data_IF_359104624906
#
_entry.id   IF_359104624906
#
_cell.length_a   1.000
_cell.length_b   1.000
_cell.length_c   1.000
_cell.angle_alpha   90.00
_cell.angle_beta   90.00
_cell.angle_gamma   90.00
#
_symmetry.space_group_name_H-M   'P 1'
#
loop_
_entity.id
_entity.type
_entity.pdbx_description
1 polymer ?
#
# COMPACT_ATOMS: atom_id res chain seq x y z
N UNK A 1 26.26 47.51 -10.61
CA UNK A 1 25.25 47.33 -11.00
C UNK A 1 24.38 46.53 -9.68
N UNK A 2 23.80 46.54 -8.85
CA UNK A 2 23.61 45.13 -7.68
C UNK A 2 22.35 44.62 -8.09
N UNK A 3 21.74 43.62 -8.19
CA UNK A 3 20.06 43.35 -8.02
C UNK A 3 19.81 42.50 -6.94
N UNK A 4 18.74 43.50 -5.89
CA UNK A 4 18.32 42.74 -5.19
C UNK A 4 16.61 42.50 -6.33
N UNK A 5 16.54 41.13 -5.74
CA UNK A 5 15.19 40.63 -5.88
C UNK A 5 14.69 40.14 -4.57
N UNK A 6 14.08 41.02 -3.93
CA UNK A 6 13.05 40.41 -2.58
C UNK A 6 11.96 39.61 -3.61
N UNK A 7 10.95 39.29 -2.54
CA UNK A 7 9.87 39.11 -2.58
C UNK A 7 8.99 38.11 -3.56
N UNK A 8 9.02 36.85 -4.09
CA UNK A 8 7.78 35.63 -4.22
C UNK A 8 7.57 34.61 -2.84
N UNK A 9 6.79 35.22 -2.11
CA UNK A 9 6.36 34.25 -1.23
C UNK A 9 4.72 33.67 -2.05
N UNK A 10 5.49 32.35 -2.12
CA UNK A 10 4.30 31.42 -2.67
C UNK A 10 4.35 30.30 -1.16
N UNK A 11 3.49 30.56 -0.26
CA UNK A 11 2.84 29.79 0.76
C UNK A 11 3.16 28.20 0.17
N UNK A 12 3.82 27.08 0.98
CA UNK A 12 3.89 26.19 1.06
C UNK A 12 2.30 25.53 1.28
N UNK A 13 1.31 25.04 0.76
CA UNK A 13 0.45 24.37 0.60
C UNK A 13 0.52 23.23 1.56
N UNK A 14 0.24 23.64 2.99
CA UNK A 14 0.25 21.91 3.88
C UNK A 14 -1.40 21.45 3.16
N UNK A 15 -1.74 20.07 3.11
CA UNK A 15 -2.79 19.96 3.16
C UNK A 15 -3.12 19.21 1.32
N UNK A 16 -2.43 18.85 0.38
CA UNK A 16 -2.71 17.66 -0.32
C UNK A 16 -2.36 16.44 -0.46
N UNK A 17 -1.99 16.15 0.95
CA UNK A 17 -1.21 14.47 0.80
C UNK A 17 -2.36 13.97 1.80
N UNK A 18 -3.43 14.39 2.76
CA UNK A 18 -4.20 13.82 3.23
C UNK A 18 -5.20 13.33 2.43
N UNK A 19 -6.08 13.97 1.57
CA UNK A 19 -6.76 13.17 0.69
C UNK A 19 -6.28 12.14 -0.17
N UNK A 20 -5.28 12.05 -0.36
CA UNK A 20 -4.40 10.70 -1.39
C UNK A 20 -4.60 9.33 -0.71
N UNK A 21 -3.91 9.91 0.69
CA UNK A 21 -4.13 8.80 1.52
C UNK A 21 -5.46 7.93 1.84
N UNK A 22 -6.53 8.69 1.33
CA UNK A 22 -8.22 8.01 1.34
C UNK A 22 -8.32 7.33 0.07
N UNK A 23 -7.40 7.15 -0.35
CA UNK A 23 -7.61 6.67 -2.23
C UNK A 23 -7.12 4.96 -1.89
N UNK A 24 -7.85 3.99 -2.70
CA UNK A 24 -7.67 2.79 -2.69
C UNK A 24 -6.60 2.68 -3.65
N UNK A 25 -6.25 3.75 -4.32
CA UNK A 25 -4.78 3.83 -5.17
C UNK A 25 -3.31 3.74 -4.71
N UNK A 26 -3.42 4.07 -3.18
CA UNK A 26 -2.45 4.77 -2.32
C UNK A 26 -2.18 3.08 -1.78
N UNK A 27 -2.84 2.47 -1.67
CA UNK A 27 -2.51 0.71 -1.40
C UNK A 27 -2.20 -0.14 -2.95
N UNK A 28 -2.77 0.37 -3.53
CA UNK A 28 -2.06 -0.59 -5.06
C UNK A 28 -0.94 -0.26 -4.99
N UNK A 29 -0.36 1.12 -5.33
CA UNK A 29 0.95 1.51 -5.18
C UNK A 29 1.88 0.93 -4.54
N UNK A 30 1.69 0.92 -3.22
CA UNK A 30 2.35 -0.04 -2.06
C UNK A 30 2.65 -1.86 -2.78
N UNK A 31 1.62 -2.39 -3.07
CA UNK A 31 1.48 -3.31 -3.25
C UNK A 31 2.20 -3.68 -5.01
N UNK A 32 2.57 -2.31 -5.86
CA UNK A 32 3.25 -2.64 -7.06
C UNK A 32 4.98 -2.30 -6.34
N UNK A 33 5.23 -1.49 -5.58
CA UNK A 33 6.22 -1.07 -5.15
C UNK A 33 6.59 -2.50 -4.15
N UNK A 34 6.13 -3.24 -3.40
CA UNK A 34 6.26 -4.57 -2.76
C UNK A 34 6.78 -5.63 -3.78
N UNK A 35 6.22 -5.41 -4.76
CA UNK A 35 6.22 -6.71 -5.91
C UNK A 35 7.01 -6.25 -6.81
N UNK A 36 7.76 -4.68 -7.52
CA UNK A 36 8.35 -4.09 -8.64
C UNK A 36 9.64 -4.90 -9.21
N UNK A 37 10.36 -5.90 -8.33
CA UNK A 37 11.39 -6.17 -8.73
C UNK A 37 11.56 -7.65 -8.64
N UNK A 38 10.18 -8.33 -8.57
CA UNK A 38 9.80 -10.03 -9.12
C UNK A 38 9.49 -10.15 -10.32
N UNK A 39 10.31 -10.75 -10.60
CA UNK A 39 10.06 -11.63 -12.50
C UNK A 39 9.46 -12.91 -12.62
N UNK A 40 7.93 -12.42 -12.33
CA UNK A 40 7.23 -14.19 -12.15
C UNK A 40 5.97 -13.86 -13.03
N UNK A 41 5.35 -14.70 -13.88
CA UNK A 41 4.07 -15.07 -13.95
C UNK A 41 3.06 -14.42 -13.33
N UNK A 42 2.89 -15.14 -11.60
CA UNK A 42 1.98 -14.96 -10.81
C UNK A 42 2.73 -13.40 -10.13
N UNK A 43 3.52 -12.78 -10.38
CA UNK A 43 3.21 -10.98 -10.25
C UNK A 43 2.16 -10.57 -11.53
N UNK A 44 1.88 -11.25 -12.37
CA UNK A 44 1.06 -10.67 -13.47
C UNK A 44 -0.28 -10.88 -13.20
N UNK A 45 -0.90 -11.70 -12.67
CA UNK A 45 -1.70 -12.44 -12.40
C UNK A 45 -2.47 -11.86 -10.99
N UNK A 46 -1.02 -11.32 -9.52
CA UNK A 46 -1.74 -11.00 -8.67
C UNK A 46 -1.84 -9.33 -8.91
N UNK A 47 -0.68 -8.98 -10.02
CA UNK A 47 -1.69 -7.49 -10.63
C UNK A 47 -3.09 -7.57 -11.27
N UNK A 48 -3.33 -8.37 -11.81
CA UNK A 48 -4.70 -8.80 -12.62
C UNK A 48 -5.72 -8.79 -11.36
N UNK A 49 -5.05 -9.44 -10.21
CA UNK A 49 -6.18 -9.37 -9.35
C UNK A 49 -6.73 -8.08 -8.36
N UNK A 50 -4.98 -7.19 -7.86
CA UNK A 50 -5.18 -5.85 -7.62
C UNK A 50 -5.84 -5.22 -8.18
N UNK A 51 -6.14 -4.80 -9.32
CA UNK A 51 -7.30 -4.36 -10.44
C UNK A 51 -8.09 -4.67 -10.31
N UNK A 52 -8.69 -5.89 -9.52
CA UNK A 52 -10.34 -6.36 -9.31
C UNK A 52 -10.55 -5.89 -8.11
N UNK A 53 -9.82 -5.49 -7.11
CA UNK A 53 -10.23 -5.34 -5.92
C UNK A 53 -10.83 -4.28 -5.90
N UNK A 54 -11.77 -3.88 -4.80
CA UNK A 54 -13.34 -3.17 -4.21
C UNK A 54 -12.87 -2.65 -3.13
N UNK A 55 -12.16 -3.40 -2.51
CA UNK A 55 -12.58 -3.39 -0.89
C UNK A 55 -11.07 -3.44 -0.29
N UNK A 56 -10.54 -2.74 0.98
CA UNK A 56 -9.54 -2.78 1.77
C UNK A 56 -9.32 -4.40 1.98
N UNK A 57 -10.73 -5.10 2.42
CA UNK A 57 -10.76 -6.36 2.63
C UNK A 57 -9.95 -7.47 1.83
N UNK A 58 -10.46 -7.09 -0.02
CA UNK A 58 -9.86 -7.92 -0.58
C UNK A 58 -8.48 -7.50 -0.91
N UNK A 59 -7.55 -6.75 -0.68
CA UNK A 59 -6.52 -6.42 0.02
C UNK A 59 -5.45 -6.92 0.42
N UNK A 60 -6.29 -6.86 1.48
CA UNK A 60 -5.99 -7.77 2.93
C UNK A 60 -5.67 -9.25 3.00
N UNK A 61 -6.45 -9.53 1.88
CA UNK A 61 -6.38 -11.46 1.59
C UNK A 61 -5.52 -11.22 0.37
N UNK A 62 -5.22 -10.23 -0.43
CA UNK A 62 -3.97 -10.36 -1.40
C UNK A 62 -2.84 -10.11 -0.86
N UNK A 63 -2.73 -9.43 0.30
CA UNK A 63 -1.45 -9.59 0.94
C UNK A 63 -0.66 -10.78 1.14
N UNK A 64 -1.81 -11.63 1.45
CA UNK A 64 -0.94 -13.06 1.62
C UNK A 64 -0.39 -13.82 0.98
N UNK A 65 -1.04 -13.87 -0.44
CA UNK A 65 -0.39 -13.68 -1.47
C UNK A 65 0.94 -13.09 -1.85
N UNK A 66 0.86 -12.16 -1.85
CA UNK A 66 1.73 -11.00 -2.24
C UNK A 66 3.01 -11.49 -1.11
N UNK A 67 2.95 -11.81 0.53
CA UNK A 67 4.16 -12.73 1.32
C UNK A 67 4.60 -13.62 0.75
N UNK A 68 3.71 -15.34 -0.46
CA UNK A 68 3.86 -16.08 -0.45
C UNK A 68 4.57 -15.97 -2.29
N UNK A 69 4.86 -15.27 -2.84
CA UNK A 69 5.10 -14.37 -3.98
C UNK A 69 6.51 -13.86 -3.31
N UNK A 70 6.82 -12.94 -2.23
CA UNK A 70 7.85 -12.72 -1.88
C UNK A 70 8.95 -13.28 -1.48
N UNK A 71 8.37 -14.23 -0.64
CA UNK A 71 9.19 -15.47 -0.01
C UNK A 71 10.23 -16.34 -1.30
N UNK A 72 9.27 -16.60 -2.19
CA UNK A 72 9.47 -17.73 -3.06
C UNK A 72 10.82 -16.82 -3.73
N UNK A 73 11.27 -15.36 -4.24
CA UNK A 73 11.79 -14.70 -4.96
C UNK A 73 13.33 -13.90 -4.04
N UNK A 74 12.29 -14.35 -2.91
CA UNK A 74 13.88 -13.43 -1.63
C UNK A 74 13.69 -14.45 -0.35
N UNK A 75 13.63 -13.69 0.90
CA UNK A 75 12.84 -14.64 2.08
C UNK A 75 12.50 -13.95 3.06
N UNK A 76 11.94 -14.76 4.14
CA UNK A 76 10.97 -14.29 4.73
C UNK A 76 11.18 -12.72 5.42
N UNK A 77 12.07 -12.34 5.57
CA UNK A 77 12.61 -11.01 6.28
C UNK A 77 12.47 -10.19 5.70
N UNK A 78 12.57 -10.08 4.31
CA UNK A 78 12.33 -9.29 2.95
C UNK A 78 10.75 -9.13 3.18
N UNK A 79 10.25 -10.26 3.14
CA UNK A 79 8.64 -10.22 2.73
C UNK A 79 7.46 -9.67 3.93
N UNK A 80 8.54 -9.95 5.37
CA UNK A 80 7.95 -8.94 6.44
C UNK A 80 8.30 -7.56 6.63
N UNK A 81 9.17 -7.48 6.12
CA UNK A 81 10.08 -5.86 6.01
C UNK A 81 8.53 -5.06 5.17
N UNK A 82 8.21 -5.85 3.93
CA UNK A 82 7.90 -4.58 2.29
C UNK A 82 6.45 -5.19 2.74
N UNK A 83 5.95 -6.12 3.90
CA UNK A 83 4.58 -6.18 4.15
C UNK A 83 4.27 -5.46 5.76
N UNK A 84 5.29 -4.60 6.30
CA UNK A 84 5.22 -4.64 7.53
C UNK A 84 4.84 -2.45 6.86
N UNK A 85 5.32 -2.24 5.91
CA UNK A 85 5.20 -1.20 5.32
C UNK A 85 3.09 -0.80 4.77
N UNK A 86 2.98 -2.14 3.87
CA UNK A 86 1.82 -2.42 3.60
C UNK A 86 0.77 -2.11 4.67
N UNK A 87 0.80 -3.16 5.65
CA UNK A 87 0.24 -2.92 6.98
C UNK A 87 -0.18 -1.72 7.33
N UNK A 88 0.80 -0.97 7.73
CA UNK A 88 0.80 0.08 8.29
C UNK A 88 -0.20 1.42 7.28
N UNK A 89 0.07 1.34 5.82
CA UNK A 89 -0.61 2.26 4.91
C UNK A 89 -1.97 1.76 5.32
N UNK A 90 -2.69 0.26 5.32
CA UNK A 90 -3.91 -0.58 5.52
C UNK A 90 -4.64 0.09 6.60
N UNK A 91 -3.62 -0.40 7.57
CA UNK A 91 -4.32 0.05 9.23
C UNK A 91 -4.57 1.92 8.69
N UNK A 92 -3.93 2.91 8.70
CA UNK A 92 -3.69 4.07 8.32
C UNK A 92 -5.40 4.46 7.73
N UNK A 93 -5.48 3.74 6.60
CA UNK A 93 -6.34 3.28 5.80
C UNK A 93 -7.68 3.24 6.12
N UNK A 94 -7.90 2.43 6.72
CA UNK A 94 -9.32 1.91 7.35
C UNK A 94 -9.32 2.70 8.68
N UNK A 95 -8.39 3.35 9.20
CA UNK A 95 -8.62 4.31 10.93
C UNK A 95 -9.44 5.19 9.94
N UNK A 96 -8.83 5.79 8.70
CA UNK A 96 -9.28 7.50 8.86
C UNK A 96 -10.19 7.33 7.68
N UNK A 97 -11.15 6.23 6.82
CA UNK A 97 -11.33 6.55 5.61
C UNK A 97 -12.68 6.47 6.17
N UNK A 98 -14.06 7.16 5.52
CA UNK A 98 -15.43 7.65 6.10
C UNK A 98 -16.15 6.38 5.68
N UNK A 99 -15.48 5.01 4.83
CA UNK A 99 -16.66 4.32 4.69
C UNK A 99 -16.24 3.02 5.50
N UNK A 100 -15.15 2.83 5.89
CA UNK A 100 -15.21 1.72 6.32
C UNK A 100 -14.04 2.08 8.02
N UNK A 101 -14.64 0.30 8.79
CA UNK A 101 -13.93 0.73 9.89
C UNK A 101 -13.12 -0.47 10.50
N UNK A 102 -12.19 -0.03 11.10
CA UNK A 102 -10.84 -0.89 11.17
C UNK A 102 -11.27 -2.54 12.29
N UNK A 103 -12.67 -2.72 12.54
CA UNK A 103 -13.25 -4.33 12.88
C UNK A 103 -13.69 -4.76 11.08
N UNK A 104 -13.16 -3.94 10.43
CA UNK A 104 -13.87 -4.86 9.32
C UNK A 104 -12.44 -6.03 8.74
N UNK A 105 -11.03 -5.42 9.25
CA UNK A 105 -9.99 -6.09 8.62
C UNK A 105 -9.93 -7.37 9.67
N UNK A 106 -9.77 -8.51 9.00
CA UNK A 106 -9.47 -9.96 10.12
C UNK A 106 -8.15 -9.34 11.13
N UNK A 107 -8.00 -9.05 12.32
CA UNK A 107 -7.18 -8.84 13.47
C UNK A 107 -6.03 -9.98 13.44
N UNK A 108 -6.13 -11.14 12.79
CA UNK A 108 -4.89 -11.59 12.58
C UNK A 108 -4.82 -12.72 11.29
N UNK A 109 -3.41 -12.41 10.37
CA UNK A 109 -3.50 -13.19 9.11
C UNK A 109 -3.85 -14.59 9.33
N UNK A 110 -5.28 -14.92 8.64
CA UNK A 110 -5.57 -16.43 8.53
C UNK A 110 -4.45 -17.33 8.36
N UNK A 111 -3.84 -17.94 9.46
CA UNK A 111 -3.12 -19.00 9.08
C UNK A 111 -3.75 -20.00 8.30
N UNK A 112 -3.02 -20.08 6.98
CA UNK A 112 -3.32 -21.11 6.25
C UNK A 112 -3.50 -22.25 7.05
N UNK A 113 -4.66 -22.73 7.07
CA UNK A 113 -5.22 -24.20 7.57
C UNK A 113 -4.73 -25.03 6.83
N UNK A 114 -3.57 -25.57 6.96
CA UNK A 114 -3.20 -26.60 6.09
C UNK A 114 -3.86 -28.07 6.08
#
# INVERSE_FOLDING_TARGET
MFFRLNWLGKRKAPIQQDTQVLDLDYLVDEFHAAMADIQDPLRVRLHAALMSCLSPRDLWFLRGKLFNLICKHHHEGEANRRLARLDAKLAFFVEHHPDYDADELPSKPMSLLH
#
